data_IF_454135644880
#
_entry.id   IF_454135644880
#
_cell.length_a   1.000
_cell.length_b   1.000
_cell.length_c   1.000
_cell.angle_alpha   90.00
_cell.angle_beta   90.00
_cell.angle_gamma   90.00
#
_symmetry.space_group_name_H-M   'P 1'
#
loop_
_entity.id
_entity.type
_entity.pdbx_description
1 polymer ?
#
# COMPACT_ATOMS: atom_id res chain seq x y z
N UNK A 1 -43.35 -3.91 -13.24
CA UNK A 1 -42.36 -4.41 -13.62
C UNK A 1 -41.99 -5.54 -13.51
N UNK A 2 -41.96 -6.59 -14.25
CA UNK A 2 -41.45 -7.80 -14.12
C UNK A 2 -40.41 -8.23 -13.21
N UNK A 3 -40.80 -9.06 -12.34
CA UNK A 3 -40.32 -9.98 -11.47
C UNK A 3 -38.93 -10.58 -12.57
N UNK A 4 -39.10 -11.17 -13.15
CA UNK A 4 -38.09 -11.23 -14.19
C UNK A 4 -36.96 -10.38 -14.18
N UNK A 5 -37.36 -9.09 -14.42
CA UNK A 5 -36.15 -8.03 -14.75
C UNK A 5 -35.51 -7.48 -14.01
N UNK A 6 -36.35 -8.15 -12.60
CA UNK A 6 -35.55 -7.52 -11.19
C UNK A 6 -34.67 -8.83 -10.52
N UNK A 7 -35.01 -9.73 -10.92
CA UNK A 7 -33.98 -11.16 -10.85
C UNK A 7 -33.00 -11.00 -11.73
N UNK A 8 -32.92 -10.77 -12.99
CA UNK A 8 -31.82 -10.39 -14.23
C UNK A 8 -31.28 -9.16 -13.92
N UNK A 9 -31.87 -7.94 -12.87
CA UNK A 9 -30.88 -7.18 -12.58
C UNK A 9 -29.88 -7.35 -11.29
N UNK A 10 -30.56 -8.22 -10.39
CA UNK A 10 -29.98 -8.61 -8.93
C UNK A 10 -28.89 -9.48 -9.12
N UNK A 11 -29.09 -10.47 -10.26
CA UNK A 11 -28.12 -11.52 -10.91
C UNK A 11 -27.12 -10.79 -11.46
N UNK A 12 -27.16 -9.97 -12.31
CA UNK A 12 -26.34 -9.33 -13.06
C UNK A 12 -25.17 -8.13 -11.82
N UNK A 13 -26.22 -7.87 -10.94
CA UNK A 13 -25.37 -7.17 -10.03
C UNK A 13 -24.18 -7.88 -8.52
N UNK A 14 -24.56 -9.19 -8.53
CA UNK A 14 -24.14 -9.79 -8.00
C UNK A 14 -22.86 -10.49 -8.60
N UNK A 15 -23.08 -10.83 -9.92
CA UNK A 15 -22.02 -11.00 -10.65
C UNK A 15 -20.62 -10.09 -10.69
N UNK A 16 -21.34 -9.26 -11.25
CA UNK A 16 -20.59 -7.79 -10.86
C UNK A 16 -19.47 -7.26 -10.01
N UNK A 17 -20.31 -7.65 -8.77
CA UNK A 17 -19.62 -7.93 -7.84
C UNK A 17 -18.25 -8.55 -7.23
N UNK A 18 -18.81 -9.78 -7.25
CA UNK A 18 -18.12 -11.35 -7.21
C UNK A 18 -16.75 -10.81 -8.41
N UNK A 19 -17.18 -10.82 -9.42
CA UNK A 19 -15.92 -10.28 -10.26
C UNK A 19 -15.35 -9.20 -10.37
N UNK A 20 -15.34 -7.97 -9.11
CA UNK A 20 -14.82 -6.97 -8.74
C UNK A 20 -13.68 -7.65 -7.76
N UNK A 21 -14.98 -8.14 -6.95
CA UNK A 21 -13.85 -8.56 -5.73
C UNK A 21 -12.98 -9.97 -5.80
N UNK A 22 -13.29 -10.72 -6.77
CA UNK A 22 -12.48 -11.96 -7.29
C UNK A 22 -11.06 -10.77 -7.55
N UNK A 23 -11.00 -10.25 -8.77
CA UNK A 23 -10.26 -9.30 -9.02
C UNK A 23 -9.40 -8.25 -8.36
N UNK A 24 -10.31 -7.85 -7.05
CA UNK A 24 -9.48 -7.11 -6.33
C UNK A 24 -8.28 -7.71 -5.57
N UNK A 25 -8.64 -8.72 -4.93
CA UNK A 25 -7.99 -9.75 -4.71
C UNK A 25 -6.83 -10.40 -5.27
N UNK A 26 -7.22 -10.66 -6.19
CA UNK A 26 -5.90 -11.24 -7.14
C UNK A 26 -4.58 -10.15 -7.33
N UNK A 27 -5.09 -8.94 -7.36
CA UNK A 27 -4.66 -7.90 -7.84
C UNK A 27 -3.97 -7.08 -6.39
N UNK A 28 -3.92 -7.11 -5.00
CA UNK A 28 -3.31 -7.31 -3.62
C UNK A 28 -2.32 -8.04 -3.42
N UNK A 29 -1.38 -8.25 -3.91
CA UNK A 29 -0.30 -8.93 -2.88
C UNK A 29 -0.39 -8.98 -2.27
N UNK A 30 -0.69 -10.19 -1.01
CA UNK A 30 -0.30 -10.60 0.11
C UNK A 30 1.24 -11.18 0.14
N UNK A 31 1.77 -10.65 1.13
CA UNK A 31 2.88 -10.96 1.73
C UNK A 31 3.08 -11.41 3.05
N UNK A 32 2.48 -12.81 3.06
CA UNK A 32 3.31 -14.09 4.08
C UNK A 32 4.43 -13.91 4.63
N UNK A 33 5.45 -13.30 4.39
CA UNK A 33 6.48 -13.94 4.78
C UNK A 33 7.36 -12.54 3.20
N UNK A 34 7.58 -10.93 4.19
CA UNK A 34 8.32 -10.13 3.88
C UNK A 34 9.41 -10.40 4.28
N UNK A 35 10.74 -9.66 3.33
CA UNK A 35 12.16 -9.69 3.96
C UNK A 35 12.53 -7.90 4.70
N UNK A 36 11.37 -7.48 4.70
CA UNK A 36 11.32 -5.93 5.56
C UNK A 36 9.83 -6.07 5.64
N UNK A 37 9.45 -5.42 7.19
CA UNK A 37 8.07 -5.06 7.23
C UNK A 37 8.10 -3.57 8.08
N UNK A 38 7.39 -2.81 8.60
CA UNK A 38 7.20 -1.96 9.52
C UNK A 38 5.26 -1.62 9.56
N UNK A 39 5.38 -0.93 10.64
CA UNK A 39 4.14 -0.68 11.07
C UNK A 39 3.94 0.56 11.96
N UNK A 40 3.57 1.12 12.13
CA UNK A 40 3.46 3.07 12.74
C UNK A 40 1.82 3.11 12.83
N UNK A 41 2.00 4.18 14.10
CA UNK A 41 0.93 4.87 14.10
C UNK A 41 1.27 6.32 14.37
N UNK A 42 0.93 7.04 13.00
CA UNK A 42 1.09 8.38 12.96
C UNK A 42 0.62 9.06 13.88
N UNK A 43 0.59 10.50 13.86
CA UNK A 43 0.11 11.78 14.65
C UNK A 43 -1.27 12.18 14.90
N UNK A 44 -2.30 11.46 13.25
CA UNK A 44 -3.56 12.05 13.19
C UNK A 44 -3.63 10.63 14.07
N UNK A 45 -3.69 9.62 14.76
CA UNK A 45 -3.88 8.06 15.01
C UNK A 45 -4.05 7.30 13.91
N UNK A 46 -4.21 7.37 12.78
CA UNK A 46 -3.84 6.39 11.69
C UNK A 46 -2.54 5.33 12.28
N UNK A 47 -2.75 4.21 11.56
CA UNK A 47 -1.95 3.24 11.85
C UNK A 47 -1.80 2.25 10.27
N UNK A 48 0.26 2.49 9.72
CA UNK A 48 -0.14 2.23 8.44
C UNK A 48 1.01 1.15 8.24
N UNK A 49 0.87 -0.03 7.53
CA UNK A 49 1.94 -1.02 7.59
C UNK A 49 2.57 -1.36 6.05
N UNK A 50 3.45 -1.02 6.16
CA UNK A 50 4.15 -1.63 4.82
C UNK A 50 5.46 -2.45 4.64
N UNK A 51 5.20 -3.50 3.75
CA UNK A 51 5.37 -5.06 3.72
C UNK A 51 6.23 -5.24 2.46
N UNK A 52 7.51 -5.47 2.50
CA UNK A 52 8.64 -5.53 1.24
C UNK A 52 9.29 -6.75 0.92
N UNK A 53 9.10 -7.43 -0.02
CA UNK A 53 10.12 -8.85 -0.67
C UNK A 53 11.02 -8.46 -1.71
N UNK A 54 12.45 -9.11 -1.31
CA UNK A 54 13.43 -8.71 -2.07
C UNK A 54 13.80 -9.86 -2.66
N UNK A 55 14.19 -9.73 -3.93
CA UNK A 55 15.23 -10.61 -4.67
C UNK A 55 16.40 -9.72 -5.53
N UNK A 56 17.54 -10.09 -4.85
CA UNK A 56 18.77 -9.77 -5.82
C UNK A 56 18.94 -7.82 -5.02
N UNK A 57 19.09 -7.47 -3.90
CA UNK A 57 19.00 -6.60 -3.34
C UNK A 57 18.25 -5.23 -4.30
N UNK A 58 16.57 -6.08 -4.74
CA UNK A 58 15.49 -5.09 -5.30
C UNK A 58 14.00 -5.47 -5.09
N UNK A 59 13.20 -4.77 -4.66
CA UNK A 59 11.81 -5.06 -4.38
C UNK A 59 11.60 -5.92 -5.27
N UNK A 60 10.88 -6.97 -5.13
CA UNK A 60 9.92 -7.34 -6.27
C UNK A 60 8.46 -7.35 -5.84
N UNK A 61 8.01 -7.38 -4.36
CA UNK A 61 6.51 -7.48 -4.34
C UNK A 61 6.65 -6.49 -2.82
N UNK A 62 5.26 -5.78 -2.99
CA UNK A 62 5.34 -5.04 -1.71
C UNK A 62 3.52 -5.01 -1.24
N UNK A 63 3.31 -4.95 0.38
CA UNK A 63 1.77 -5.11 0.36
C UNK A 63 2.02 -3.98 1.21
N UNK A 64 0.92 -3.27 1.57
CA UNK A 64 0.41 -2.02 1.89
C UNK A 64 -0.52 -2.39 2.89
N UNK A 65 -0.78 -1.78 3.94
CA UNK A 65 -2.20 -1.77 4.83
C UNK A 65 -2.23 -0.73 5.80
N UNK A 66 -3.74 0.00 6.00
CA UNK A 66 -3.95 1.39 6.82
C UNK A 66 -5.02 1.25 8.00
N UNK A 67 -5.65 1.51 8.67
CA UNK A 67 -6.56 1.60 9.70
C UNK A 67 -7.33 3.09 9.05
N UNK A 68 -6.28 3.99 8.19
CA UNK A 68 -6.54 5.28 8.21
C UNK A 68 -7.58 5.79 7.24
N UNK A 69 -7.84 6.94 6.99
CA UNK A 69 -8.71 7.44 5.94
C UNK A 69 -8.39 6.86 4.87
N UNK A 70 -9.03 7.76 3.24
CA UNK A 70 -8.59 7.29 1.91
C UNK A 70 -7.53 7.64 1.45
N UNK A 71 -6.86 8.92 2.04
CA UNK A 71 -5.66 9.90 1.74
C UNK A 71 -4.65 8.77 2.30
N UNK A 72 -4.90 8.30 3.75
CA UNK A 72 -3.87 7.34 4.18
C UNK A 72 -3.80 5.97 3.59
N UNK A 73 -4.85 5.46 2.67
CA UNK A 73 -4.61 4.42 1.82
C UNK A 73 -3.92 4.68 0.51
N UNK A 74 -4.04 5.75 -0.03
CA UNK A 74 -3.47 6.37 -1.74
C UNK A 74 -2.04 6.40 -1.26
N UNK A 75 -1.60 6.98 -0.07
CA UNK A 75 -0.30 7.05 0.49
C UNK A 75 0.41 6.32 0.78
N UNK A 76 0.02 5.10 1.23
CA UNK A 76 0.63 3.88 1.55
C UNK A 76 0.23 2.48 0.13
N UNK A 77 -0.35 2.58 -0.50
CA UNK A 77 -0.62 2.34 -2.07
C UNK A 77 0.85 3.09 -2.40
N UNK A 78 0.49 4.13 -2.87
CA UNK A 78 1.57 4.62 -3.68
C UNK A 78 3.68 4.50 -3.30
N UNK A 79 3.72 4.81 -1.83
CA UNK A 79 4.73 4.35 -1.39
C UNK A 79 5.24 2.82 -0.99
N UNK A 80 4.58 1.90 -1.33
CA UNK A 80 4.57 0.31 -1.73
C UNK A 80 4.85 0.56 -3.75
N UNK A 81 4.28 0.84 -4.50
CA UNK A 81 4.69 0.92 -5.72
C UNK A 81 5.77 1.73 -6.20
N UNK A 82 5.48 2.51 -5.53
CA UNK A 82 7.15 3.73 -5.75
C UNK A 82 7.97 2.58 -5.58
N UNK A 83 8.30 2.03 -4.54
CA UNK A 83 9.46 0.62 -4.16
C UNK A 83 9.69 -0.39 -4.77
N UNK A 84 8.69 -0.71 -5.08
CA UNK A 84 8.91 -1.45 -6.82
C UNK A 84 10.02 -1.30 -7.29
N UNK A 85 11.06 -2.42 -7.83
CA UNK A 85 12.01 -2.22 -8.24
C UNK A 85 13.35 -1.49 -7.95
N UNK A 86 13.30 -0.92 -6.88
CA UNK A 86 14.21 0.01 -6.09
C UNK A 86 14.75 -1.29 -4.94
N UNK A 87 16.47 -0.31 -5.09
CA UNK A 87 17.16 -0.95 -3.83
C UNK A 87 16.53 -0.20 -2.34
N UNK A 88 17.60 -0.99 -2.00
CA UNK A 88 17.62 0.27 -0.35
C UNK A 88 17.52 1.51 -0.23
N UNK A 89 19.24 1.84 -1.58
CA UNK A 89 19.17 2.93 -1.39
C UNK A 89 18.11 4.02 -1.65
N UNK A 90 18.52 3.25 -3.22
CA UNK A 90 17.04 4.35 -3.69
C UNK A 90 15.59 4.54 -3.08
N UNK A 91 15.63 3.77 -2.03
CA UNK A 91 14.05 3.98 -1.54
C UNK A 91 14.01 4.84 -0.10
N UNK A 92 15.41 5.47 -0.01
CA UNK A 92 15.08 6.52 1.23
C UNK A 92 15.39 7.83 0.46
N UNK A 93 14.99 7.98 -1.00
CA UNK A 93 15.10 9.45 -1.90
C UNK A 93 13.35 9.46 -1.70
N UNK A 94 12.67 8.46 -1.33
CA UNK A 94 11.15 8.88 -1.52
C UNK A 94 10.44 9.48 -0.24
N UNK A 95 10.27 10.72 -0.25
CA UNK A 95 9.85 11.48 0.68
C UNK A 95 8.63 11.81 0.53
N UNK A 96 7.54 12.09 1.70
CA UNK A 96 6.36 12.77 1.89
C UNK A 96 6.24 13.86 0.27
N UNK A 97 7.42 14.00 0.00
CA UNK A 97 6.77 15.13 -1.29
C UNK A 97 6.36 14.41 -2.45
N UNK A 98 7.40 13.28 -2.70
CA UNK A 98 7.17 12.32 -3.86
C UNK A 98 5.83 11.59 -4.07
N UNK A 99 5.82 11.11 -3.20
CA UNK A 99 4.86 10.60 -2.62
C UNK A 99 2.93 11.83 -2.56
N UNK A 100 3.36 12.35 -2.10
CA UNK A 100 2.23 13.66 -2.72
C UNK A 100 1.73 13.66 -4.01
N UNK A 101 2.83 14.15 -4.85
CA UNK A 101 3.09 14.00 -6.25
C UNK A 101 2.64 13.08 -6.45
N UNK A 102 3.06 11.68 -6.67
CA UNK A 102 2.61 10.50 -6.78
C UNK A 102 0.75 10.15 -6.61
N UNK A 103 -0.02 10.67 -5.89
CA UNK A 103 -1.02 10.89 -5.29
C UNK A 103 -1.44 12.07 -6.22
N UNK A 104 -1.20 12.63 -6.91
CA UNK A 104 -2.05 13.80 -7.39
C UNK A 104 -1.82 15.29 -7.28
N UNK A 105 -1.38 15.08 -5.44
CA UNK A 105 -1.56 16.12 -4.93
C UNK A 105 -2.48 16.22 -3.88
N UNK A 106 -2.08 16.46 -2.40
CA UNK A 106 -2.84 16.05 -1.27
C UNK A 106 -3.29 17.57 -0.61
N UNK A 107 -4.62 17.87 -0.24
CA UNK A 107 -4.92 19.18 0.74
C UNK A 107 -4.14 19.49 1.69
N UNK A 108 -3.92 20.26 2.11
CA UNK A 108 -3.01 20.59 3.40
C UNK A 108 -3.19 19.91 4.47
N UNK A 109 -4.14 19.63 4.77
CA UNK A 109 -4.96 18.82 5.86
C UNK A 109 -4.49 17.35 6.20
N UNK A 110 -4.00 17.04 4.88
CA UNK A 110 -3.72 15.15 4.80
C UNK A 110 -2.28 14.94 4.16
N UNK A 111 -1.42 16.24 4.15
CA UNK A 111 0.27 15.88 3.70
C UNK A 111 0.46 15.11 4.63
N UNK A 112 0.43 15.51 6.37
CA UNK A 112 0.57 13.93 7.24
C UNK A 112 0.58 12.72 6.40
N UNK A 113 -0.46 12.40 5.94
CA UNK A 113 -0.74 11.21 5.63
C UNK A 113 1.06 10.68 4.69
N UNK A 114 1.08 11.42 3.68
CA UNK A 114 2.22 10.90 2.99
C UNK A 114 3.09 10.73 3.61
N UNK A 115 3.78 11.52 5.04
CA UNK A 115 4.73 11.52 5.93
C UNK A 115 4.34 10.24 6.28
N UNK A 116 3.50 10.05 7.04
CA UNK A 116 3.93 8.36 7.40
C UNK A 116 3.75 7.61 6.45
N UNK A 117 3.47 7.75 5.49
CA UNK A 117 3.82 6.61 4.55
C UNK A 117 5.53 6.46 4.13
N UNK A 118 5.64 7.43 4.05
CA UNK A 118 7.09 7.65 3.84
C UNK A 118 8.01 7.04 4.91
N UNK A 119 7.34 7.55 6.10
CA UNK A 119 8.02 7.04 7.50
C UNK A 119 8.09 5.49 7.85
N UNK A 120 7.09 4.92 7.61
CA UNK A 120 6.47 3.55 6.96
C UNK A 120 7.52 2.66 6.22
N UNK A 121 7.88 3.81 4.79
CA UNK A 121 8.61 2.46 4.10
C UNK A 121 10.10 2.77 4.35
N UNK A 122 10.37 3.75 5.24
CA UNK A 122 11.84 4.07 5.16
C UNK A 122 12.38 3.18 6.70
N UNK A 123 11.18 2.67 7.47
CA UNK A 123 10.99 1.73 8.42
C UNK A 123 11.20 0.51 8.03
N UNK A 124 10.03 0.44 6.84
CA UNK A 124 10.16 -1.46 6.61
C UNK A 124 11.79 -1.80 5.94
N UNK A 125 12.17 -0.58 5.19
CA UNK A 125 13.28 -0.68 4.50
C UNK A 125 14.71 -0.88 5.49
N UNK A 126 14.54 -0.27 6.85
CA UNK A 126 15.31 -0.28 8.02
C UNK A 126 15.26 -2.22 8.86
N UNK A 127 14.26 -1.90 8.60
CA UNK A 127 14.05 -3.29 9.25
C UNK A 127 14.56 -4.78 8.24
N UNK A 128 14.76 -4.82 7.02
CA UNK A 128 14.86 -5.18 5.95
C UNK A 128 16.54 -5.14 6.23
N UNK A 129 17.51 -3.99 6.67
CA UNK A 129 18.77 -3.65 6.14
C UNK A 129 19.45 -4.66 7.63
N UNK A 130 18.62 -4.44 8.91
CA UNK A 130 18.68 -4.96 9.89
C UNK A 130 18.72 -6.41 9.73
N UNK A 131 17.97 -7.03 9.45
CA UNK A 131 18.17 -8.46 9.02
C UNK A 131 18.85 -9.30 8.05
N UNK A 132 19.93 -8.08 7.07
CA UNK A 132 20.92 -8.54 6.74
C UNK A 132 21.99 -8.14 6.88
N UNK A 133 22.53 -7.30 7.83
CA UNK A 133 23.28 -7.52 8.62
C UNK A 133 23.67 -8.52 9.63
N UNK A 134 22.18 -9.04 10.04
CA UNK A 134 22.49 -9.91 11.25
C UNK A 134 23.01 -11.16 10.32
N UNK A 135 22.54 -11.47 9.39
CA UNK A 135 22.58 -13.01 8.72
C UNK A 135 24.30 -13.19 8.47
#
# INVERSE_FOLDING_TARGET
MDWLNLLLGVGVLVVVAIVWFAVYYWLNPHIDKPDGKARITGICGDTMEIRLEFKRDKVVNSSHWTSGCASSLNCALAAADLAIGKSPEEMLDIDGAVIRESVGGLPQEYMHCADLAAETLHAAVDDYMKSVVAR
#
